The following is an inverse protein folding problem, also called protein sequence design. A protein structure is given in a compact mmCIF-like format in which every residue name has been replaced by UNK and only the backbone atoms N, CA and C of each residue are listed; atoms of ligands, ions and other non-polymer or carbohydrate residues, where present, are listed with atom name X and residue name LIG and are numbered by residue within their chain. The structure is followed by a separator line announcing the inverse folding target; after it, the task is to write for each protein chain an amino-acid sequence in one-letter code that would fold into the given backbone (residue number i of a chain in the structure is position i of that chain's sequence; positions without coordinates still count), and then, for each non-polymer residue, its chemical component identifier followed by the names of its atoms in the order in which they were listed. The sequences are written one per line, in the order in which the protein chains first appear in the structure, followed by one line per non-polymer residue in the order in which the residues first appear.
data_IF_372813325027
#
_entry.id   IF_372813325027
#
_cell.length_a   1.000
_cell.length_b   1.000
_cell.length_c   1.000
_cell.angle_alpha   90.00
_cell.angle_beta   90.00
_cell.angle_gamma   90.00
#
_symmetry.space_group_name_H-M   'P 1'
#
loop_
_entity.id
_entity.type
_entity.pdbx_description
1 polymer ?
#
# COMPACT_ATOMS: atom_id res chain seq x y z
N UNK A 1 -2.93 34.93 2.20
CA UNK A 1 -3.38 33.16 1.40
C UNK A 1 -1.93 32.43 1.07
N UNK A 2 -1.69 31.79 1.86
CA UNK A 2 -0.12 30.93 1.66
C UNK A 2 -0.59 29.44 0.90
N UNK A 3 -0.15 29.23 -0.36
CA UNK A 3 -0.55 28.19 -1.43
C UNK A 3 0.06 26.94 -0.35
N UNK A 4 -0.96 25.94 -0.28
CA UNK A 4 -0.36 24.59 -0.16
C UNK A 4 0.40 23.87 -0.70
N UNK A 5 1.53 23.91 -1.16
CA UNK A 5 1.98 22.97 -2.35
C UNK A 5 2.32 21.32 -2.08
N UNK A 6 0.69 20.93 -2.32
CA UNK A 6 0.50 19.62 -2.77
C UNK A 6 1.47 19.15 -3.27
N UNK A 7 3.02 18.16 -2.76
CA UNK A 7 3.94 17.25 -3.46
C UNK A 7 3.32 16.48 -3.74
N UNK A 8 3.02 16.44 -5.32
CA UNK A 8 2.38 15.24 -6.00
C UNK A 8 3.71 14.00 -6.10
N UNK A 9 3.93 13.08 -5.26
CA UNK A 9 4.51 11.90 -4.84
C UNK A 9 4.22 11.31 -6.51
N UNK A 10 5.45 11.16 -7.02
CA UNK A 10 5.78 10.99 -8.21
C UNK A 10 5.05 9.38 -8.47
N UNK A 11 4.12 8.96 -8.21
CA UNK A 11 3.27 7.89 -8.90
C UNK A 11 3.41 7.46 -10.13
N UNK A 12 4.45 6.30 -10.34
CA UNK A 12 4.93 5.50 -11.66
C UNK A 12 3.31 5.11 -11.91
N UNK A 13 2.69 4.54 -11.82
CA UNK A 13 1.46 3.60 -12.75
C UNK A 13 2.18 2.45 -13.31
N UNK A 14 2.32 1.11 -12.14
CA UNK A 14 2.69 0.25 -12.66
C UNK A 14 1.11 -0.75 -12.67
N UNK A 15 1.32 -1.91 -14.02
CA UNK A 15 0.00 -2.45 -13.78
C UNK A 15 0.73 -3.84 -12.86
N UNK A 16 -0.40 -4.76 -12.19
CA UNK A 16 0.09 -5.27 -11.81
C UNK A 16 -0.89 -7.29 -12.08
N UNK A 17 -0.03 -7.68 -12.24
CA UNK A 17 -0.61 -9.28 -12.49
C UNK A 17 -0.62 -10.46 -11.50
N UNK A 18 -1.82 -11.29 -11.27
CA UNK A 18 -2.27 -12.24 -10.85
C UNK A 18 -0.52 -12.84 -10.73
N UNK A 19 0.03 -13.19 -8.69
CA UNK A 19 1.00 -14.01 -8.66
C UNK A 19 2.45 -13.05 -8.32
N UNK A 20 2.18 -11.52 -8.77
CA UNK A 20 3.02 -10.83 -8.86
C UNK A 20 3.04 -10.31 -6.83
N UNK A 21 4.29 -10.05 -6.65
CA UNK A 21 4.71 -9.79 -5.21
C UNK A 21 4.75 -7.99 -5.11
N UNK A 22 4.22 -7.56 -3.84
CA UNK A 22 3.74 -6.12 -4.09
C UNK A 22 3.84 -5.93 -2.46
N UNK A 23 4.27 -4.33 -2.27
CA UNK A 23 4.29 -4.21 -1.00
C UNK A 23 3.40 -3.20 -0.91
N UNK A 24 2.52 -3.39 0.54
CA UNK A 24 1.57 -2.00 0.51
C UNK A 24 1.90 -1.06 1.49
N UNK A 25 1.70 0.33 1.21
CA UNK A 25 1.87 1.33 1.78
C UNK A 25 1.25 1.16 2.85
N UNK A 26 2.17 1.77 4.40
CA UNK A 26 1.36 1.93 5.42
C UNK A 26 0.74 3.19 5.52
N UNK A 27 -0.75 3.36 6.12
CA UNK A 27 -1.05 4.61 6.04
C UNK A 27 -0.94 5.22 7.27
N UNK A 28 -0.14 5.64 7.74
CA UNK A 28 0.11 6.72 9.13
C UNK A 28 -0.98 7.49 8.86
N UNK A 29 -2.28 7.26 10.05
CA UNK A 29 -2.89 7.83 10.24
C UNK A 29 -2.69 8.53 11.52
N UNK A 30 -2.35 9.98 11.55
CA UNK A 30 -2.83 10.61 12.79
C UNK A 30 -1.53 10.26 14.23
N UNK A 31 -1.01 11.27 14.01
CA UNK A 31 -0.21 11.76 15.21
C UNK A 31 0.88 10.72 16.19
N UNK A 32 1.55 10.00 15.94
CA UNK A 32 2.71 9.72 16.98
C UNK A 32 4.42 10.06 15.95
N UNK A 33 4.89 10.92 15.71
CA UNK A 33 5.83 11.66 15.23
C UNK A 33 6.92 11.14 16.02
N UNK A 34 6.84 10.13 17.03
CA UNK A 34 8.01 9.77 18.50
C UNK A 34 8.35 8.25 17.72
N UNK A 35 6.94 7.88 17.07
CA UNK A 35 7.57 5.67 16.99
C UNK A 35 7.94 6.09 15.40
N UNK A 36 9.48 5.74 15.23
CA UNK A 36 10.05 5.43 14.30
C UNK A 36 10.78 6.12 13.09
N UNK A 37 11.19 7.00 12.65
CA UNK A 37 11.82 7.46 11.84
C UNK A 37 12.54 6.66 11.37
N UNK A 38 12.76 5.29 11.33
CA UNK A 38 13.68 4.06 10.65
C UNK A 38 12.48 3.04 10.16
N UNK A 39 11.65 2.67 10.72
CA UNK A 39 10.47 1.78 9.85
C UNK A 39 10.17 2.21 8.71
N UNK A 40 10.30 1.23 7.65
CA UNK A 40 10.27 1.77 6.33
C UNK A 40 8.21 1.61 6.48
N UNK A 41 7.85 2.39 6.03
CA UNK A 41 5.94 2.76 5.55
C UNK A 41 5.81 1.37 5.02
N UNK A 42 6.46 0.67 4.64
CA UNK A 42 6.08 -0.80 3.45
C UNK A 42 5.50 -1.89 4.30
N UNK A 43 4.30 -2.17 3.84
CA UNK A 43 3.82 -3.80 5.12
C UNK A 43 4.11 -4.72 3.29
N UNK A 44 4.61 -6.18 3.85
CA UNK A 44 4.63 -7.20 3.32
C UNK A 44 5.79 -8.18 3.00
N UNK A 45 6.00 -9.11 1.92
CA UNK A 45 5.66 -8.75 0.97
C UNK A 45 3.93 -9.65 0.88
N UNK A 46 3.47 -9.38 0.04
CA UNK A 46 2.23 -9.62 -0.56
C UNK A 46 2.27 -10.60 -2.34
N UNK A 47 1.49 -11.28 -2.40
CA UNK A 47 0.79 -11.78 -3.52
C UNK A 47 -0.28 -11.16 -3.97
N UNK A 48 -0.01 -10.87 -5.40
CA UNK A 48 -1.17 -10.17 -6.23
C UNK A 48 -2.17 -11.73 -6.40
N UNK A 49 -3.68 -11.77 -5.57
CA UNK A 49 -4.18 -13.05 -5.66
C UNK A 49 -5.57 -12.56 -6.72
N UNK A 50 -5.65 -11.69 -6.86
CA UNK A 50 -6.55 -11.53 -8.16
C UNK A 50 -7.18 -10.19 -8.19
N UNK A 51 -6.91 -9.45 -9.65
CA UNK A 51 -7.42 -8.08 -10.28
C UNK A 51 -9.13 -7.94 -9.92
N UNK A 52 -9.32 -6.94 -9.03
CA UNK A 52 -11.13 -6.88 -9.08
C UNK A 52 -11.25 -5.59 -10.21
N UNK A 53 -10.25 -5.02 -10.28
CA UNK A 53 -10.82 -3.36 -11.21
C UNK A 53 -9.17 -2.66 -11.27
N UNK A 54 -9.35 -1.58 -11.92
CA UNK A 54 -8.24 -0.18 -12.42
C UNK A 54 -7.70 -0.21 -10.74
N UNK A 55 -6.28 -0.46 -10.71
CA UNK A 55 -5.68 -0.05 -9.88
C UNK A 55 -6.43 -1.03 -8.14
N UNK A 56 -7.12 -1.91 -8.03
CA UNK A 56 -7.48 -2.35 -7.12
C UNK A 56 -7.41 -4.32 -7.41
N UNK A 57 -6.61 -4.46 -6.15
CA UNK A 57 -5.99 -5.79 -6.49
C UNK A 57 -6.23 -6.83 -4.70
N UNK A 58 -6.75 -7.94 -5.34
CA UNK A 58 -6.76 -8.66 -3.74
C UNK A 58 -5.34 -9.47 -3.62
N UNK A 59 -5.13 -9.21 -2.54
CA UNK A 59 -4.03 -9.51 -1.64
C UNK A 59 -4.03 -10.78 -1.16
N UNK A 60 -2.82 -11.48 -0.94
CA UNK A 60 -2.53 -12.96 -0.01
C UNK A 60 -1.21 -12.94 0.40
N UNK A 61 -1.31 -13.21 1.77
CA UNK A 61 0.30 -13.81 2.38
C UNK A 61 1.12 -14.88 1.51
N UNK A 62 2.05 -14.68 1.96
CA UNK A 62 2.86 -16.15 1.41
C UNK A 62 2.48 -17.26 1.89
N UNK A 63 1.73 -17.26 3.31
CA UNK A 63 0.94 -18.43 3.91
C UNK A 63 -0.36 -18.79 3.14
N UNK A 64 -0.58 -18.21 1.77
CA UNK A 64 -1.61 -18.06 1.46
C UNK A 64 -3.39 -17.75 1.64
N UNK A 65 -3.29 -17.23 3.09
CA UNK A 65 -4.20 -16.05 3.58
C UNK A 65 -4.46 -15.00 3.06
N UNK A 66 -5.66 -14.67 2.67
CA UNK A 66 -6.19 -13.92 2.25
C UNK A 66 -6.27 -12.58 3.16
N UNK A 67 -5.73 -11.25 2.86
CA UNK A 67 -5.95 -9.91 3.45
C UNK A 67 -7.66 -9.42 3.14
N UNK A 68 -7.99 -9.39 4.41
CA UNK A 68 -9.24 -8.99 4.74
C UNK A 68 -9.73 -7.82 3.65
N UNK A 69 -10.85 -7.53 2.61
CA UNK A 69 -11.10 -6.55 2.15
C UNK A 69 -10.90 -5.08 2.60
N UNK A 70 -11.29 -5.46 3.98
CA UNK A 70 -11.57 -3.53 4.80
C UNK A 70 -10.72 -3.22 5.09
N UNK A 71 -10.53 -1.79 4.51
CA UNK A 71 -10.19 -0.44 5.42
C UNK A 71 -11.27 -0.04 6.05
N UNK A 72 -11.21 0.25 7.09
CA UNK A 72 -12.56 1.14 8.19
C UNK A 72 -11.43 2.06 8.80
#
# INVERSE_FOLDING_TARGET
MSGRTILQLKVNPKDFTQGDLVLKQRLLAGSNLEILKLEPNWEGPYIVREIVGPNTYYLMTSESTQLPRTWS
#
